data_IF_824350545356
#
_entry.id   IF_824350545356
#
_cell.length_a   1.000
_cell.length_b   1.000
_cell.length_c   1.000
_cell.angle_alpha   90.00
_cell.angle_beta   90.00
_cell.angle_gamma   90.00
#
_symmetry.space_group_name_H-M   'P 1'
#
loop_
_entity.id
_entity.type
_entity.pdbx_description
1 polymer ?
#
# COMPACT_ATOMS: atom_id res chain seq x y z
N UNK A 1 7.81 41.27 17.90
CA UNK A 1 6.77 40.04 16.91
C UNK A 1 7.64 39.24 16.44
N UNK A 2 7.01 37.60 16.81
CA UNK A 2 8.02 36.39 16.02
C UNK A 2 8.40 35.77 14.42
N UNK A 3 9.74 35.87 14.25
CA UNK A 3 9.54 35.33 12.82
C UNK A 3 9.16 34.18 12.62
N UNK A 4 8.61 34.25 11.37
CA UNK A 4 7.35 32.79 10.69
C UNK A 4 8.18 32.18 10.90
N UNK A 5 9.30 31.42 11.17
CA UNK A 5 10.43 30.38 11.31
C UNK A 5 10.17 29.78 12.94
N UNK A 6 10.06 31.06 13.80
CA UNK A 6 10.16 30.66 15.20
C UNK A 6 8.72 30.46 15.44
N UNK A 7 8.22 31.26 14.65
CA UNK A 7 6.51 30.59 15.24
C UNK A 7 6.17 29.06 14.79
N UNK A 8 6.12 28.87 13.76
CA UNK A 8 6.46 27.67 13.15
C UNK A 8 7.03 26.25 13.80
N UNK A 9 8.22 26.42 14.61
CA UNK A 9 8.77 25.89 15.38
C UNK A 9 8.03 25.40 16.86
N UNK A 10 7.49 26.66 17.41
CA UNK A 10 6.87 26.19 17.86
C UNK A 10 5.35 25.44 18.17
N UNK A 11 4.62 26.07 16.97
CA UNK A 11 3.43 24.90 16.23
C UNK A 11 3.71 23.52 16.26
N UNK A 12 5.05 23.48 16.09
CA UNK A 12 6.28 21.75 15.52
C UNK A 12 6.34 21.28 17.31
N UNK A 13 6.79 21.85 18.01
CA UNK A 13 7.16 21.46 19.08
C UNK A 13 6.28 21.18 19.68
N UNK A 14 4.71 21.99 19.85
CA UNK A 14 3.57 21.32 20.57
C UNK A 14 2.79 20.21 20.10
N UNK A 15 2.77 20.61 18.92
CA UNK A 15 2.07 19.33 17.69
C UNK A 15 2.70 18.42 18.46
N UNK A 16 4.45 18.00 18.54
CA UNK A 16 5.17 16.84 19.02
C UNK A 16 4.34 16.57 20.67
N UNK A 17 4.44 17.54 21.37
CA UNK A 17 4.53 17.03 22.59
C UNK A 17 2.77 16.53 22.90
N UNK A 18 1.85 16.91 22.13
CA UNK A 18 0.59 17.16 21.89
C UNK A 18 0.43 15.73 21.61
N UNK A 19 1.37 14.89 20.76
CA UNK A 19 1.50 13.32 20.29
C UNK A 19 0.90 12.64 21.27
N UNK A 20 -0.27 11.78 21.43
CA UNK A 20 -0.36 10.52 22.40
C UNK A 20 -0.15 9.26 21.72
N UNK A 21 0.75 8.54 22.39
CA UNK A 21 1.20 7.42 22.25
C UNK A 21 -0.48 6.09 22.14
N UNK A 22 -1.36 6.53 22.81
CA UNK A 22 -2.92 6.04 22.61
C UNK A 22 -3.18 6.09 21.44
N UNK A 23 -2.89 7.06 20.77
CA UNK A 23 -3.74 7.62 19.26
C UNK A 23 -3.51 6.99 18.32
N UNK A 24 -3.46 5.58 18.63
CA UNK A 24 -4.05 4.29 17.08
C UNK A 24 -5.02 3.60 16.79
N UNK A 25 -4.97 3.33 15.72
CA UNK A 25 -6.23 2.06 15.42
C UNK A 25 -5.75 0.87 15.00
N UNK A 26 -6.12 0.46 14.87
CA UNK A 26 -6.11 -1.06 13.93
C UNK A 26 -6.70 -1.41 12.94
N UNK A 27 -6.54 -1.24 11.49
CA UNK A 27 -6.50 -1.26 9.84
C UNK A 27 -6.40 -2.01 9.19
N UNK A 28 -7.43 -2.88 8.71
CA UNK A 28 -7.37 -3.72 7.96
C UNK A 28 -6.91 -3.29 6.83
N UNK A 29 -5.77 -4.46 5.95
CA UNK A 29 -4.91 -3.84 4.94
C UNK A 29 -5.59 -3.77 3.18
N UNK A 30 -6.02 -2.70 3.20
CA UNK A 30 -6.96 -2.72 2.06
C UNK A 30 -6.97 -1.49 1.21
N UNK A 31 -7.36 -0.38 0.43
CA UNK A 31 -7.09 0.60 -0.39
C UNK A 31 -6.94 1.93 0.39
N UNK A 32 -8.28 1.93 1.68
CA UNK A 32 -8.41 2.97 2.69
C UNK A 32 -7.59 2.99 3.55
N UNK A 33 -6.05 2.10 3.36
CA UNK A 33 -4.64 2.79 3.83
C UNK A 33 -3.93 3.82 3.11
N UNK A 34 -4.19 3.85 2.25
CA UNK A 34 -2.84 5.43 1.41
C UNK A 34 -3.92 6.50 2.02
N UNK A 35 -2.82 7.17 2.65
CA UNK A 35 -2.47 8.67 3.04
C UNK A 35 -2.88 8.06 4.87
N UNK A 36 -2.52 6.88 5.07
CA UNK A 36 -2.49 6.55 6.69
C UNK A 36 -1.41 6.73 7.41
N UNK A 37 -1.09 7.47 8.24
CA UNK A 37 0.50 7.21 8.92
C UNK A 37 0.50 6.21 9.88
N UNK A 38 1.33 5.14 9.83
CA UNK A 38 1.55 3.59 10.39
C UNK A 38 2.29 4.48 11.57
N UNK A 39 2.11 3.58 12.66
CA UNK A 39 2.41 3.86 14.44
C UNK A 39 3.18 2.97 14.81
N UNK A 40 3.59 1.61 13.96
CA UNK A 40 4.64 1.04 14.39
C UNK A 40 5.03 0.47 13.32
N UNK A 41 7.00 -0.14 12.93
CA UNK A 41 6.86 -0.34 12.02
C UNK A 41 6.43 -1.74 11.42
N UNK A 42 6.44 -2.35 10.50
CA UNK A 42 5.86 -3.59 9.96
C UNK A 42 6.46 -4.35 9.04
N UNK A 43 6.94 -5.62 9.65
CA UNK A 43 7.93 -6.69 9.05
C UNK A 43 7.36 -8.00 8.40
N UNK A 44 8.19 -8.38 7.40
CA UNK A 44 7.48 -9.80 6.55
C UNK A 44 7.28 -10.43 7.50
N UNK A 45 5.93 -11.45 7.78
CA UNK A 45 6.03 -12.36 8.59
C UNK A 45 6.43 -13.64 7.56
N UNK A 46 6.62 -13.65 6.44
CA UNK A 46 6.40 -14.86 5.47
C UNK A 46 7.53 -14.09 4.61
N UNK A 47 8.07 -15.15 3.50
CA UNK A 47 8.54 -14.58 2.60
C UNK A 47 7.70 -14.74 1.05
N UNK A 48 8.10 -14.07 0.38
CA UNK A 48 7.38 -14.05 -1.17
C UNK A 48 8.61 -14.13 -2.43
N UNK A 49 8.07 -15.00 -3.26
CA UNK A 49 7.59 -15.72 -3.12
C UNK A 49 7.39 -16.86 -2.73
N UNK A 50 6.49 -17.75 -1.98
CA UNK A 50 6.61 -18.65 -0.89
C UNK A 50 7.47 -19.87 -1.06
N UNK A 51 7.66 -20.11 -2.19
CA UNK A 51 8.07 -21.33 -3.16
C UNK A 51 8.61 -21.00 -4.13
N UNK A 52 10.14 -21.49 -5.43
CA UNK A 52 10.55 -21.13 -6.41
C UNK A 52 9.24 -21.43 -7.40
N UNK A 53 8.80 -20.01 -8.21
CA UNK A 53 8.26 -19.86 -9.35
C UNK A 53 9.17 -19.75 -10.93
N UNK A 54 8.42 -19.75 -11.87
CA UNK A 54 8.51 -19.69 -13.10
C UNK A 54 8.44 -18.88 -13.49
N UNK A 55 9.47 -17.96 -13.79
CA UNK A 55 9.54 -16.94 -14.89
C UNK A 55 9.03 -16.30 -16.43
N UNK A 56 8.61 -17.99 -16.55
CA UNK A 56 8.48 -18.18 -18.46
C UNK A 56 7.37 -18.97 -18.34
N UNK A 57 6.70 -19.56 -19.53
CA UNK A 57 5.66 -20.41 -19.56
C UNK A 57 6.85 -21.64 -20.34
N UNK A 58 6.61 -22.46 -20.29
CA UNK A 58 7.13 -23.69 -20.60
C UNK A 58 7.32 -24.74 -19.95
N UNK A 59 8.33 -25.13 -19.57
CA UNK A 59 8.59 -26.91 -19.26
C UNK A 59 9.60 -27.10 -17.74
N UNK A 60 9.15 -26.85 -16.73
CA UNK A 60 10.58 -27.58 -15.66
C UNK A 60 10.54 -28.31 -15.68
N UNK A 61 12.16 -28.56 -15.88
CA UNK A 61 12.92 -30.09 -15.48
C UNK A 61 14.14 -29.73 -14.31
N UNK A 62 14.49 -30.86 -13.73
CA UNK A 62 15.48 -31.22 -13.37
C UNK A 62 16.92 -30.94 -14.20
N UNK A 63 17.48 -29.75 -13.70
CA UNK A 63 19.17 -29.52 -14.42
C UNK A 63 20.08 -30.41 -14.08
N UNK A 64 21.04 -30.48 -14.80
CA UNK A 64 22.04 -31.89 -14.97
C UNK A 64 22.97 -31.33 -13.76
N UNK A 65 23.81 -32.05 -12.82
CA UNK A 65 24.40 -31.46 -11.80
C UNK A 65 25.43 -30.65 -11.94
N UNK A 66 26.29 -29.64 -11.50
CA UNK A 66 27.21 -28.88 -11.46
C UNK A 66 28.69 -29.51 -12.28
N UNK A 67 28.89 -29.12 -13.70
CA UNK A 67 29.90 -29.71 -14.53
C UNK A 67 29.04 -30.56 -15.34
N UNK A 68 28.15 -31.11 -15.07
CA UNK A 68 27.77 -32.30 -16.42
C UNK A 68 26.98 -31.39 -17.45
N UNK A 69 26.84 -32.11 -18.32
CA UNK A 69 26.05 -31.60 -19.44
C UNK A 69 25.00 -32.49 -20.27
N UNK A 70 23.70 -31.79 -19.94
CA UNK A 70 22.56 -32.35 -20.26
C UNK A 70 22.42 -33.34 -22.00
N UNK A 71 23.36 -32.61 -22.65
CA UNK A 71 23.27 -32.90 -23.94
C UNK A 71 24.73 -33.57 -24.38
N UNK A 72 25.08 -35.12 -24.56
CA UNK A 72 26.21 -35.44 -24.91
C UNK A 72 26.62 -35.23 -25.88
N UNK A 73 25.87 -34.94 -26.91
CA UNK A 73 26.24 -35.26 -28.63
C UNK A 73 25.31 -33.74 -28.72
N UNK A 74 25.45 -33.23 -30.10
CA UNK A 74 25.06 -31.81 -30.89
C UNK A 74 23.61 -32.40 -31.45
N UNK A 75 22.54 -33.56 -31.18
CA UNK A 75 21.68 -33.77 -31.60
C UNK A 75 20.30 -33.00 -30.41
N UNK A 76 20.90 -32.56 -29.44
CA UNK A 76 19.93 -31.85 -28.12
C UNK A 76 19.42 -33.10 -27.47
N UNK A 77 18.52 -33.03 -26.83
CA UNK A 77 18.06 -33.52 -25.66
C UNK A 77 16.31 -34.07 -26.04
N UNK A 78 15.64 -35.29 -25.54
CA UNK A 78 14.36 -35.65 -25.45
C UNK A 78 13.81 -35.62 -24.11
N UNK A 79 13.13 -34.66 -23.55
CA UNK A 79 11.99 -34.60 -22.24
C UNK A 79 10.74 -35.31 -22.61
N UNK A 80 10.52 -36.26 -21.58
CA UNK A 80 9.19 -36.86 -21.05
C UNK A 80 8.15 -35.97 -20.19
N UNK A 81 6.56 -35.24 -20.87
CA UNK A 81 6.29 -34.46 -20.38
C UNK A 81 5.23 -35.94 -19.16
N UNK A 82 5.41 -35.51 -18.02
CA UNK A 82 4.88 -36.07 -17.09
C UNK A 82 3.97 -35.60 -16.38
N UNK A 83 3.88 -34.32 -15.93
CA UNK A 83 3.17 -33.64 -15.17
C UNK A 83 2.83 -32.14 -15.73
N UNK A 84 1.83 -31.47 -14.88
CA UNK A 84 1.88 -30.01 -15.37
C UNK A 84 1.59 -28.88 -13.98
N UNK A 85 2.35 -28.21 -13.95
CA UNK A 85 2.18 -26.97 -12.81
C UNK A 85 1.75 -25.69 -13.34
N UNK A 86 0.58 -25.22 -12.84
CA UNK A 86 -0.40 -23.55 -13.47
C UNK A 86 -0.82 -22.87 -12.43
N UNK A 87 -0.48 -21.74 -12.35
CA UNK A 87 -0.36 -20.70 -11.60
C UNK A 87 -1.86 -20.82 -10.82
N UNK A 88 -2.18 -20.65 -9.76
CA UNK A 88 -3.49 -20.56 -9.09
C UNK A 88 -4.16 -22.31 -9.17
N UNK A 89 -3.46 -23.30 -9.43
CA UNK A 89 -3.68 -24.58 -9.32
C UNK A 89 -2.62 -25.06 -8.03
N UNK A 90 -3.88 -26.20 -7.12
CA UNK A 90 -2.88 -26.85 -6.17
C UNK A 90 -2.38 -27.70 -6.90
N UNK A 91 -1.01 -27.27 -5.89
CA UNK A 91 0.37 -28.43 -6.01
C UNK A 91 0.12 -29.51 -5.36
N UNK A 92 -0.41 -29.69 -4.16
CA UNK A 92 -1.08 -31.23 -3.61
C UNK A 92 -1.02 -32.26 -4.66
N UNK A 93 0.00 -33.24 -3.86
CA UNK A 93 0.42 -34.47 -4.95
C UNK A 93 0.95 -34.55 -6.00
N UNK A 94 1.79 -33.29 -6.55
CA UNK A 94 2.72 -33.40 -7.08
C UNK A 94 3.26 -34.55 -7.51
N UNK A 95 3.81 -35.28 -8.49
CA UNK A 95 4.63 -36.07 -9.16
C UNK A 95 6.00 -35.54 -9.25
N UNK A 96 7.07 -36.47 -8.57
CA UNK A 96 8.33 -35.49 -8.69
C UNK A 96 8.45 -35.99 -9.72
N UNK A 97 9.62 -34.87 -10.75
CA UNK A 97 10.62 -34.59 -12.06
C UNK A 97 11.71 -35.80 -11.93
N UNK A 98 11.76 -36.47 -12.97
CA UNK A 98 13.18 -37.47 -12.98
C UNK A 98 13.80 -36.77 -13.50
N UNK A 99 15.22 -37.37 -13.77
CA UNK A 99 15.95 -36.89 -15.16
C UNK A 99 15.56 -37.21 -16.16
N UNK A 100 15.10 -36.33 -17.49
CA UNK A 100 14.98 -37.09 -18.83
C UNK A 100 13.16 -37.23 -18.80
N UNK A 101 12.97 -36.15 -17.76
CA UNK A 101 11.59 -35.67 -17.52
C UNK A 101 11.11 -33.96 -17.37
N UNK A 102 9.72 -33.97 -17.45
CA UNK A 102 9.64 -32.25 -18.03
C UNK A 102 7.77 -32.27 -16.90
N UNK A 103 7.79 -31.14 -16.56
CA UNK A 103 6.39 -30.74 -16.34
C UNK A 103 6.59 -29.92 -17.16
N UNK A 104 5.15 -29.41 -17.88
CA UNK A 104 4.67 -27.92 -18.27
C UNK A 104 3.95 -27.08 -17.17
N UNK A 105 5.13 -25.85 -17.35
CA UNK A 105 4.59 -24.93 -16.41
C UNK A 105 4.36 -23.66 -17.07
N UNK A 106 3.30 -22.78 -16.21
CA UNK A 106 3.19 -21.35 -16.62
C UNK A 106 3.99 -20.51 -15.82
N UNK A 107 3.99 -19.05 -16.38
CA UNK A 107 4.60 -18.25 -15.66
C UNK A 107 4.26 -17.62 -13.94
N UNK A 108 4.56 -17.65 -13.04
CA UNK A 108 4.50 -17.50 -11.81
C UNK A 108 3.30 -18.66 -10.96
N UNK A 109 3.69 -20.14 -11.91
CA UNK A 109 3.33 -21.62 -10.95
C UNK A 109 4.33 -22.37 -10.31
N UNK A 110 4.41 -22.82 -9.31
CA UNK A 110 5.56 -22.98 -8.19
C UNK A 110 6.58 -24.23 -9.12
N UNK A 111 7.55 -24.24 -8.90
CA UNK A 111 8.45 -25.60 -9.55
C UNK A 111 7.74 -26.93 -8.76
N UNK A 112 7.12 -28.07 -9.99
CA UNK A 112 7.26 -29.60 -9.01
C UNK A 112 8.02 -29.93 -8.19
N UNK A 113 8.36 -30.74 -7.17
CA UNK A 113 9.54 -31.50 -6.95
C UNK A 113 10.37 -32.03 -7.96
N UNK A 114 11.41 -32.23 -7.57
CA UNK A 114 12.30 -32.59 -8.59
C UNK A 114 12.91 -31.59 -9.57
N UNK A 115 12.12 -30.79 -9.98
CA UNK A 115 13.08 -29.57 -11.11
C UNK A 115 13.32 -28.31 -10.08
N UNK A 116 14.08 -27.77 -10.67
CA UNK A 116 15.32 -26.36 -10.52
C UNK A 116 15.61 -25.34 -11.25
N UNK A 117 15.04 -25.91 -12.73
CA UNK A 117 15.33 -24.79 -13.74
C UNK A 117 13.58 -25.17 -14.66
N UNK A 118 13.70 -24.04 -15.98
CA UNK A 118 12.72 -23.74 -16.72
C UNK A 118 12.97 -24.01 -17.93
N UNK A 119 12.78 -24.39 -18.94
CA UNK A 119 13.30 -24.14 -20.40
C UNK A 119 12.13 -23.40 -21.22
N UNK A 120 11.82 -22.83 -22.00
CA UNK A 120 11.46 -21.76 -22.01
C UNK A 120 10.59 -22.40 -23.43
N UNK A 121 8.93 -21.89 -24.04
CA UNK A 121 7.82 -22.66 -24.29
C UNK A 121 8.92 -22.82 -26.10
N UNK A 122 9.22 -21.48 -26.38
CA UNK A 122 10.12 -21.16 -27.32
C UNK A 122 11.03 -21.84 -27.70
N UNK A 123 11.90 -22.09 -26.75
CA UNK A 123 13.45 -22.89 -27.06
C UNK A 123 13.03 -24.20 -26.90
N UNK A 124 11.73 -25.13 -27.22
CA UNK A 124 11.35 -26.34 -27.15
C UNK A 124 10.68 -26.37 -28.79
N UNK A 125 11.21 -27.75 -29.16
CA UNK A 125 10.87 -28.49 -31.24
C UNK A 125 10.15 -29.66 -30.58
N UNK A 126 9.36 -30.28 -31.91
CA UNK A 126 9.26 -31.72 -31.94
C UNK A 126 8.31 -32.22 -31.15
N UNK A 127 7.29 -31.52 -30.46
CA UNK A 127 6.54 -31.50 -29.73
C UNK A 127 5.00 -32.87 -30.08
N UNK A 128 5.21 -34.08 -29.18
CA UNK A 128 3.92 -35.13 -29.80
C UNK A 128 3.15 -35.11 -28.65
N UNK A 129 1.77 -35.42 -29.00
CA UNK A 129 0.71 -35.62 -27.99
C UNK A 129 0.04 -37.17 -27.95
N UNK A 130 -0.93 -37.20 -27.14
CA UNK A 130 -1.51 -38.84 -27.19
C UNK A 130 -2.49 -38.88 -27.32
N UNK A 131 -3.60 -39.37 -27.47
CA UNK A 131 -4.97 -39.36 -28.19
C UNK A 131 -5.88 -38.64 -27.62
N UNK A 132 -5.66 -38.18 -26.40
CA UNK A 132 -6.69 -36.94 -25.45
C UNK A 132 -6.05 -35.72 -25.86
N UNK A 133 -5.11 -35.45 -26.62
CA UNK A 133 -3.79 -34.38 -27.15
C UNK A 133 -3.54 -33.34 -25.83
N UNK A 134 -2.61 -34.30 -24.93
CA UNK A 134 -2.06 -33.84 -24.26
C UNK A 134 -0.85 -34.13 -24.20
N UNK A 135 0.24 -33.05 -24.28
CA UNK A 135 1.59 -33.36 -24.54
C UNK A 135 2.42 -33.91 -23.99
N UNK A 136 3.18 -35.43 -24.63
CA UNK A 136 4.18 -36.44 -24.20
C UNK A 136 5.67 -36.39 -24.30
N UNK A 137 5.81 -35.72 -24.77
CA UNK A 137 7.46 -35.36 -24.88
C UNK A 137 7.39 -34.35 -26.04
N UNK A 138 9.24 -33.73 -25.59
CA UNK A 138 9.60 -32.37 -26.90
C UNK A 138 11.10 -32.72 -26.55
N UNK A 139 11.35 -32.09 -27.55
CA UNK A 139 13.42 -31.67 -27.69
C UNK A 139 13.63 -30.26 -27.76
N UNK A 140 14.67 -30.45 -26.82
CA UNK A 140 15.85 -29.02 -26.87
C UNK A 140 16.76 -28.98 -27.29
N UNK A 141 16.93 -28.38 -28.38
CA UNK A 141 18.00 -28.19 -29.46
C UNK A 141 19.54 -28.03 -28.43
N UNK A 142 20.82 -28.70 -29.24
CA UNK A 142 22.22 -28.86 -28.12
C UNK A 142 22.43 -27.41 -27.88
N UNK A 143 22.54 -26.60 -28.36
CA UNK A 143 22.83 -25.09 -27.32
C UNK A 143 21.82 -24.30 -26.59
N UNK A 144 20.62 -24.66 -26.34
CA UNK A 144 19.32 -24.74 -25.15
C UNK A 144 20.01 -25.44 -23.97
N UNK A 145 19.80 -26.68 -24.52
CA UNK A 145 20.26 -28.01 -23.74
C UNK A 145 21.75 -27.97 -22.99
N UNK A 146 22.89 -26.86 -23.76
CA UNK A 146 23.70 -26.90 -22.74
C UNK A 146 23.90 -25.21 -22.03
N UNK A 147 22.64 -24.69 -22.16
CA UNK A 147 22.22 -23.59 -21.21
C UNK A 147 21.63 -23.85 -19.61
N UNK A 148 20.77 -25.11 -19.68
CA UNK A 148 20.24 -25.62 -18.75
C UNK A 148 21.02 -25.43 -17.51
N UNK A 149 20.53 -25.07 -16.64
CA UNK A 149 21.37 -25.42 -14.89
C UNK A 149 20.63 -24.82 -13.97
N UNK A 150 20.70 -24.97 -12.67
CA UNK A 150 19.37 -24.58 -11.62
C UNK A 150 19.72 -23.24 -11.70
N UNK A 151 18.40 -22.87 -11.90
CA UNK A 151 17.93 -21.50 -11.52
C UNK A 151 17.47 -20.84 -13.03
N UNK A 152 17.91 -21.55 -13.63
CA UNK A 152 17.14 -21.12 -15.03
C UNK A 152 15.82 -20.57 -15.47
N UNK A 153 15.63 -19.36 -15.21
CA UNK A 153 13.90 -18.97 -15.51
C UNK A 153 13.72 -19.39 -14.78
N UNK A 154 13.84 -19.35 -13.36
CA UNK A 154 13.34 -19.25 -11.57
C UNK A 154 13.16 -18.13 -11.18
N UNK A 155 12.53 -17.40 -10.53
CA UNK A 155 12.33 -16.59 -9.15
C UNK A 155 12.53 -17.22 -8.13
N UNK A 156 13.80 -17.34 -7.29
CA UNK A 156 13.80 -18.27 -6.08
C UNK A 156 12.49 -18.01 -4.72
N UNK A 157 12.45 -18.61 -3.77
CA UNK A 157 11.60 -18.13 -2.67
C UNK A 157 12.40 -17.17 -2.06
N UNK A 158 11.26 -16.03 -1.74
CA UNK A 158 11.99 -14.97 -0.77
C UNK A 158 12.83 -13.74 -2.08
N UNK A 159 12.66 -14.35 -3.12
CA UNK A 159 13.13 -13.35 -4.15
C UNK A 159 13.12 -11.72 -3.93
N UNK A 160 11.38 -11.41 -3.44
CA UNK A 160 11.04 -10.09 -3.30
C UNK A 160 10.93 -9.62 -1.65
N UNK A 161 10.66 -10.38 -1.02
CA UNK A 161 10.14 -9.97 0.41
C UNK A 161 10.70 -11.58 1.33
N UNK A 162 11.86 -11.02 1.98
CA UNK A 162 12.19 -12.81 2.83
C UNK A 162 11.78 -12.05 4.39
N UNK A 163 11.84 -12.88 5.27
CA UNK A 163 11.57 -12.73 6.77
C UNK A 163 12.45 -11.87 7.35
N UNK A 164 11.58 -10.92 8.16
CA UNK A 164 12.37 -9.68 8.96
C UNK A 164 12.58 -8.70 7.65
N UNK A 165 12.29 -8.49 6.48
CA UNK A 165 12.10 -7.02 6.15
C UNK A 165 11.38 -6.05 6.18
N UNK A 166 11.83 -4.87 6.60
CA UNK A 166 11.23 -4.29 7.20
C UNK A 166 10.52 -3.81 5.88
N UNK A 167 9.26 -3.47 5.50
CA UNK A 167 7.77 -3.21 4.71
C UNK A 167 7.53 -1.58 4.74
N UNK A 168 7.25 -1.32 5.86
CA UNK A 168 7.14 0.07 5.96
C UNK A 168 7.36 0.75 7.60
N UNK A 169 7.93 1.52 7.52
CA UNK A 169 8.30 2.31 8.66
C UNK A 169 7.28 3.31 9.55
N UNK A 170 7.78 2.97 10.86
CA UNK A 170 6.58 3.70 12.04
C UNK A 170 7.02 5.50 11.63
N UNK A 171 5.61 6.01 11.73
CA UNK A 171 5.14 7.73 11.50
C UNK A 171 5.52 7.87 9.29
N UNK A 172 6.01 7.01 8.63
CA UNK A 172 5.33 7.50 7.62
C UNK A 172 4.37 7.71 7.29
N UNK A 173 3.30 8.15 5.88
CA UNK A 173 2.55 8.15 5.22
C UNK A 173 2.54 7.14 4.57
N UNK A 174 1.52 5.66 4.61
CA UNK A 174 1.29 4.58 3.62
C UNK A 174 0.72 5.48 2.31
N UNK A 175 2.10 4.65 0.86
CA UNK A 175 1.38 4.64 -0.57
C UNK A 175 0.99 3.67 -1.37
N UNK A 176 0.72 4.03 -2.08
CA UNK A 176 -0.53 2.58 -2.85
C UNK A 176 0.91 1.88 -2.83
N UNK A 177 2.30 1.83 -3.38
CA UNK A 177 2.98 0.78 -3.57
C UNK A 177 3.43 0.38 -2.18
N UNK A 178 3.23 0.87 -0.79
CA UNK A 178 3.35 0.47 0.30
C UNK A 178 2.29 -0.91 1.06
N UNK A 179 1.25 -0.20 0.51
CA UNK A 179 -0.59 -1.08 1.18
C UNK A 179 -0.29 -2.29 -0.33
N UNK A 180 0.50 -2.10 -1.29
CA UNK A 180 0.68 -3.30 -2.20
C UNK A 180 1.84 -4.22 -1.21
N UNK A 181 2.79 -3.84 -0.82
CA UNK A 181 3.99 -4.88 -0.69
C UNK A 181 3.15 -5.40 0.51
N UNK A 182 2.50 -4.75 1.53
CA UNK A 182 1.86 -5.14 2.99
C UNK A 182 0.83 -6.06 2.58
N UNK A 183 0.08 -6.43 1.35
CA UNK A 183 -0.85 -7.36 0.84
C UNK A 183 -0.18 -8.31 0.02
N UNK A 184 0.82 -8.46 -0.15
CA UNK A 184 1.75 -9.35 -0.83
C UNK A 184 2.51 -10.23 -0.17
N UNK A 185 2.46 -9.42 1.18
CA UNK A 185 3.09 -10.21 2.54
C UNK A 185 2.40 -10.85 3.43
N UNK A 186 1.25 -10.59 3.01
CA UNK A 186 -0.05 -11.03 3.72
C UNK A 186 -0.65 -10.48 4.82
N UNK A 187 0.22 -9.41 5.40
CA UNK A 187 0.28 -9.00 6.71
C UNK A 187 -1.73 -8.24 6.40
N UNK A 188 -2.41 -8.69 7.56
CA UNK A 188 -3.90 -8.56 7.77
C UNK A 188 -4.35 -7.33 7.53
N UNK A 189 -3.68 -6.93 8.81
CA UNK A 189 -4.21 -5.68 9.61
C UNK A 189 -2.26 -4.99 10.04
N UNK A 190 -2.57 -3.57 10.29
CA UNK A 190 -1.47 -2.61 10.72
C UNK A 190 -2.14 -1.85 11.62
N UNK A 191 -1.18 -1.07 12.62
CA UNK A 191 -1.41 -0.13 13.45
C UNK A 191 -1.07 1.28 13.06
N UNK A 192 -2.40 2.25 12.98
CA UNK A 192 -2.27 3.47 12.33
C UNK A 192 -2.13 4.28 13.46
N UNK A 193 -2.19 6.13 13.60
CA UNK A 193 -2.08 6.98 14.12
C UNK A 193 -3.66 7.27 13.37
N UNK A 194 -4.56 7.59 14.37
CA UNK A 194 -6.08 7.94 14.35
C UNK A 194 -5.34 9.44 13.53
N UNK A 195 -6.54 9.65 12.24
CA UNK A 195 -6.65 11.05 11.72
C UNK A 195 -6.90 12.31 12.52
N UNK A 196 -6.27 13.39 12.74
CA UNK A 196 -6.34 14.09 13.72
C UNK A 196 -7.91 14.86 13.26
N UNK A 197 -8.14 15.52 14.54
CA UNK A 197 -9.69 16.08 14.45
C UNK A 197 -8.93 17.78 14.01
N UNK A 198 -9.58 18.36 13.37
CA UNK A 198 -9.23 19.91 12.82
C UNK A 198 -10.37 20.19 13.37
N UNK A 199 -11.30 21.15 13.86
CA UNK A 199 -12.10 21.87 14.30
C UNK A 199 -11.57 23.37 13.93
N UNK A 200 -13.01 24.09 12.94
CA UNK A 200 -13.20 25.26 12.28
C UNK A 200 -13.68 26.51 12.88
N UNK A 201 -13.85 27.33 13.45
CA UNK A 201 -14.93 28.32 13.77
C UNK A 201 -15.02 29.80 13.24
N UNK A 202 -15.30 30.36 13.10
CA UNK A 202 -15.08 31.41 12.35
C UNK A 202 -16.01 32.76 13.62
N UNK A 203 -15.69 33.84 14.02
CA UNK A 203 -16.17 34.34 14.75
C UNK A 203 -16.59 36.01 13.72
N UNK A 204 -17.22 36.45 14.35
CA UNK A 204 -17.51 38.21 13.70
C UNK A 204 -19.45 38.37 13.64
N UNK A 205 -19.75 39.17 13.90
CA UNK A 205 -21.00 39.62 13.97
C UNK A 205 -21.44 40.09 12.45
N UNK A 206 -20.40 40.55 11.63
CA UNK A 206 -21.05 41.02 10.42
C UNK A 206 -20.74 39.61 9.25
N UNK A 207 -20.48 38.07 10.03
CA UNK A 207 -20.18 36.92 9.46
C UNK A 207 -21.50 35.99 9.18
N UNK A 208 -22.48 36.18 8.07
CA UNK A 208 -23.17 35.64 7.88
C UNK A 208 -23.23 34.06 7.25
N UNK A 209 -23.84 33.30 8.11
CA UNK A 209 -24.22 32.05 8.20
C UNK A 209 -24.92 31.36 6.75
N UNK A 210 -24.01 31.31 6.35
CA UNK A 210 -24.61 30.58 4.99
C UNK A 210 -25.55 29.20 5.23
N UNK A 211 -26.82 29.36 4.41
CA UNK A 211 -27.96 28.24 4.80
C UNK A 211 -27.80 27.50 3.11
N UNK A 212 -28.25 26.72 2.71
CA UNK A 212 -28.32 25.68 2.07
C UNK A 212 -28.93 26.64 0.40
N UNK A 213 -29.37 27.82 0.71
CA UNK A 213 -30.21 28.50 -0.47
C UNK A 213 -29.75 29.46 -0.60
N UNK A 214 -28.08 29.77 -0.07
CA UNK A 214 -27.22 31.28 -0.49
C UNK A 214 -27.26 32.07 0.09
N UNK A 215 -27.55 33.48 0.63
CA UNK A 215 -27.37 34.09 1.90
C UNK A 215 -28.89 34.38 2.12
N UNK A 216 -28.71 33.82 3.57
CA UNK A 216 -30.17 33.83 4.11
C UNK A 216 -30.87 35.62 3.97
N UNK A 217 -32.25 35.20 2.95
CA UNK A 217 -32.85 36.49 2.53
C UNK A 217 -33.84 36.91 4.19
N UNK A 218 -33.06 37.79 5.22
CA UNK A 218 -34.24 38.30 6.08
C UNK A 218 -33.36 38.78 7.34
N UNK A 219 -31.79 37.86 7.44
CA UNK A 219 -31.62 37.90 8.89
C UNK A 219 -30.08 38.78 9.09
N UNK A 220 -29.35 39.39 8.17
CA UNK A 220 -27.98 39.96 8.18
C UNK A 220 -28.31 41.45 8.28
N UNK A 221 -27.72 42.02 9.47
CA UNK A 221 -27.17 43.40 8.97
C UNK A 221 -26.84 43.88 7.13
N UNK A 222 -27.08 45.32 6.78
CA UNK A 222 -27.04 45.77 5.55
C UNK A 222 -25.41 45.61 5.20
N UNK A 223 -24.30 45.09 5.94
CA UNK A 223 -23.39 44.88 5.53
C UNK A 223 -22.90 43.62 5.82
N UNK A 224 -23.72 42.52 6.06
CA UNK A 224 -23.10 41.30 6.25
C UNK A 224 -22.66 40.60 5.27
N UNK A 225 -21.17 40.06 5.28
CA UNK A 225 -20.54 39.22 4.18
C UNK A 225 -20.34 37.69 4.44
N UNK A 226 -20.00 36.79 3.27
CA UNK A 226 -20.18 35.56 3.50
C UNK A 226 -18.41 34.93 4.56
N UNK A 227 -19.04 34.17 4.88
CA UNK A 227 -18.03 33.31 5.45
C UNK A 227 -16.92 32.78 4.17
N UNK A 228 -15.82 32.83 3.84
CA UNK A 228 -14.98 32.45 2.80
C UNK A 228 -13.32 31.70 3.90
N UNK A 229 -12.87 31.92 4.83
CA UNK A 229 -12.50 31.23 5.52
C UNK A 229 -12.33 29.88 6.38
N UNK A 230 -13.59 30.03 6.68
CA UNK A 230 -13.88 28.32 7.20
C UNK A 230 -14.27 27.36 6.12
N UNK A 231 -14.94 27.18 5.09
CA UNK A 231 -15.02 26.41 4.17
C UNK A 231 -13.62 26.25 3.41
N UNK A 232 -13.19 27.17 3.48
CA UNK A 232 -11.27 26.94 3.10
C UNK A 232 -10.67 26.11 3.92
N UNK A 233 -10.57 26.61 5.20
CA UNK A 233 -9.53 25.65 6.00
C UNK A 233 -10.56 24.07 6.38
N UNK A 234 -11.62 24.21 6.46
CA UNK A 234 -12.46 22.86 6.59
C UNK A 234 -11.35 22.12 4.88
N UNK A 235 -11.67 22.87 4.08
CA UNK A 235 -10.91 22.07 3.04
C UNK A 235 -9.80 21.85 2.91
N UNK A 236 -8.68 22.63 3.52
CA UNK A 236 -7.59 22.23 3.66
C UNK A 236 -7.25 21.30 4.79
N UNK A 237 -8.05 21.24 5.90
CA UNK A 237 -7.66 20.11 7.07
C UNK A 237 -8.12 18.83 5.98
N UNK A 238 -9.22 18.93 5.32
CA UNK A 238 -9.57 17.56 4.84
C UNK A 238 -7.99 17.34 3.78
N UNK A 239 -7.80 18.15 2.97
CA UNK A 239 -6.84 17.94 1.75
C UNK A 239 -5.31 17.26 2.58
N UNK A 240 -5.13 18.21 4.21
CA UNK A 240 -3.77 17.09 4.89
C UNK A 240 -4.62 15.93 5.34
N UNK A 241 -5.13 15.21 5.12
CA UNK A 241 -5.57 14.10 5.51
C UNK A 241 -6.39 14.07 7.32
N UNK A 242 -6.75 15.38 7.55
CA UNK A 242 -7.65 15.22 9.35
C UNK A 242 -8.76 14.89 8.97
N UNK A 243 -9.60 14.82 10.29
CA UNK A 243 -11.00 14.92 10.30
C UNK A 243 -11.19 16.03 10.39
N UNK A 244 -12.13 17.28 9.28
CA UNK A 244 -12.32 18.56 9.53
C UNK A 244 -14.03 18.55 10.12
N UNK A 245 -13.88 18.93 11.47
CA UNK A 245 -14.81 19.39 11.69
C UNK A 245 -15.28 21.06 12.25
N UNK A 246 -16.88 21.02 11.62
CA UNK A 246 -16.82 22.27 11.52
C UNK A 246 -18.31 22.86 12.45
N UNK A 247 -17.08 23.79 12.83
CA UNK A 247 -17.91 24.27 14.52
C UNK A 247 -18.90 25.34 14.38
N UNK A 248 -18.87 26.15 12.75
CA UNK A 248 -20.07 26.91 12.39
C UNK A 248 -19.51 28.77 12.61
N UNK A 249 -20.33 29.91 12.55
CA UNK A 249 -19.88 30.86 13.01
C UNK A 249 -20.63 31.13 14.55
N UNK A 250 -19.66 31.81 15.38
CA UNK A 250 -20.09 31.96 16.51
C UNK A 250 -20.20 33.62 16.72
N UNK A 251 -20.81 33.97 17.57
CA UNK A 251 -21.31 34.88 17.90
C UNK A 251 -20.04 35.87 18.25
N UNK A 252 -19.51 37.37 18.19
CA UNK A 252 -18.36 38.27 18.83
C UNK A 252 -19.09 38.27 19.85
N UNK A 253 -19.11 37.91 21.33
CA UNK A 253 -19.33 37.65 22.42
C UNK A 253 -18.79 36.88 23.48
N UNK A 254 -17.93 37.43 24.45
CA UNK A 254 -16.81 37.01 25.43
C UNK A 254 -17.38 35.48 25.60
N UNK A 255 -18.82 35.41 25.97
CA UNK A 255 -19.73 33.85 26.29
C UNK A 255 -19.75 32.83 25.66
N UNK A 256 -20.38 33.24 24.13
CA UNK A 256 -20.86 32.65 23.33
C UNK A 256 -19.43 32.17 22.35
N UNK A 257 -18.03 32.50 22.74
CA UNK A 257 -16.68 32.44 22.03
C UNK A 257 -16.43 31.59 23.38
N UNK A 258 -16.12 31.47 24.70
CA UNK A 258 -16.15 30.95 25.80
C UNK A 258 -16.61 29.37 26.02
N UNK A 259 -18.10 29.37 25.13
CA UNK A 259 -18.98 27.95 25.61
C UNK A 259 -17.94 27.44 24.20
N UNK A 260 -18.32 27.95 22.96
CA UNK A 260 -17.28 27.06 21.44
C UNK A 260 -16.03 26.85 21.68
N UNK A 261 -15.34 27.80 22.52
CA UNK A 261 -13.58 27.22 22.97
C UNK A 261 -13.82 25.67 23.62
N UNK A 262 -14.67 26.07 24.40
CA UNK A 262 -14.93 24.88 25.88
C UNK A 262 -15.18 23.29 25.03
N UNK A 263 -16.70 23.76 24.00
CA UNK A 263 -16.90 22.54 23.07
C UNK A 263 -16.32 22.09 22.45
N UNK A 264 -15.30 22.90 22.07
CA UNK A 264 -14.34 22.71 20.54
C UNK A 264 -12.99 21.99 21.54
N UNK A 265 -12.88 21.64 22.58
CA UNK A 265 -11.44 21.39 23.37
C UNK A 265 -11.49 20.18 23.44
N UNK A 266 -13.07 19.59 23.89
CA UNK A 266 -13.18 18.29 23.73
C UNK A 266 -13.40 17.23 22.89
N UNK A 267 -13.51 17.43 21.28
CA UNK A 267 -14.36 16.97 19.97
C UNK A 267 -12.96 17.29 19.24
N UNK A 268 -11.88 18.07 19.57
CA UNK A 268 -11.02 18.34 18.62
C UNK A 268 -9.65 17.98 19.01
N UNK A 269 -8.66 17.87 18.14
CA UNK A 269 -7.24 17.82 18.50
C UNK A 269 -6.45 19.29 18.05
N UNK A 270 -6.94 19.98 16.95
CA UNK A 270 -6.45 20.94 16.85
C UNK A 270 -8.11 22.05 16.72
N UNK A 271 -7.79 23.08 17.29
CA UNK A 271 -8.99 24.46 16.82
C UNK A 271 -8.50 25.49 16.07
N UNK A 272 -9.02 25.42 15.03
CA UNK A 272 -8.65 27.09 14.07
C UNK A 272 -9.33 27.63 14.27
N UNK A 273 -9.69 29.29 15.02
CA UNK A 273 -10.59 29.81 14.75
C UNK A 273 -10.00 31.29 13.85
N UNK A 274 -11.06 32.11 13.06
CA UNK A 274 -11.23 32.88 12.18
C UNK A 274 -11.28 33.54 12.54
N UNK A 275 -11.17 34.92 12.97
CA UNK A 275 -12.20 36.13 13.27
C UNK A 275 -11.60 37.87 12.71
N UNK A 276 -12.30 38.60 12.54
CA UNK A 276 -12.12 39.85 11.98
C UNK A 276 -10.46 40.50 12.83
N UNK A 277 -10.16 41.21 12.71
CA UNK A 277 -8.49 41.83 13.37
C UNK A 277 -9.29 42.83 14.65
N UNK A 278 -9.56 42.45 15.39
CA UNK A 278 -9.53 42.94 16.79
C UNK A 278 -7.59 43.07 17.18
N UNK A 279 -7.32 44.09 16.21
CA UNK A 279 -6.10 44.84 16.96
C UNK A 279 -6.71 45.70 18.12
N UNK A 280 -6.56 45.20 19.25
CA UNK A 280 -7.12 45.65 20.44
C UNK A 280 -7.39 47.21 20.80
N UNK A 281 -8.47 47.77 20.27
CA UNK A 281 -9.19 49.01 21.24
C UNK A 281 -9.81 48.24 22.11
N UNK A 282 -8.91 47.36 23.49
CA UNK A 282 -9.47 47.98 24.74
C UNK A 282 -9.73 49.34 25.40
N UNK A 283 -11.53 49.30 25.18
CA UNK A 283 -12.12 50.46 25.51
C UNK A 283 -12.93 50.01 27.09
N UNK A 284 -11.92 50.06 28.17
CA UNK A 284 -12.25 50.54 29.44
C UNK A 284 -13.64 50.98 29.75
#
# INVERSE_FOLDING_TARGET
MLEPDAALNLVLEAAQAARRADNTETVAVDHSLAGRVLADDVCALSEFPPSPVSMMDGYAVRAPPEGARMASSDEGVIFRVVSSSRAGAAAAGARTVEAGEAAYITTGAPLPPGCDAVVRIEDTLGHKTDAAGLETCFSVPAAVAASIRPGLAVRPAGCDIQVGDLLAAAGTPLRPEDVGSLAMAEIPSVAVTRRPVVGVLSTGDEVAARGAGGREAGGGSATAIGDANRPMLLAAARAAGAVALDLGVVADSRPEVKAALAAAARRCDVLVSTGGVSMGTTTS
#
